data_IF_540296383550
#
_entry.id   IF_540296383550
#
_cell.length_a   1.000
_cell.length_b   1.000
_cell.length_c   1.000
_cell.angle_alpha   90.00
_cell.angle_beta   90.00
_cell.angle_gamma   90.00
#
_symmetry.space_group_name_H-M   'P 1'
#
loop_
_entity.id
_entity.type
_entity.pdbx_description
1 polymer ?
#
# COMPACT_ATOMS: atom_id res chain seq x y z
N UNK A 1 -12.66 -8.40 9.10
CA UNK A 1 -13.74 -8.28 7.88
C UNK A 1 -11.95 -7.12 7.08
N UNK A 2 -11.99 -7.26 6.18
CA UNK A 2 -10.70 -6.79 5.29
C UNK A 2 -11.04 -4.74 5.43
N UNK A 3 -9.53 -4.33 5.75
CA UNK A 3 -9.78 -2.59 5.41
C UNK A 3 -8.77 -2.18 4.21
N UNK A 4 -8.36 -1.30 3.93
CA UNK A 4 -7.39 -0.50 3.07
C UNK A 4 -6.73 0.03 4.67
N UNK A 5 -4.99 0.10 4.60
CA UNK A 5 -4.90 1.15 5.58
C UNK A 5 -3.51 0.98 4.57
N UNK A 6 -2.45 1.92 5.59
CA UNK A 6 -0.94 1.99 5.01
C UNK A 6 -0.09 0.55 5.17
N UNK A 7 0.20 0.00 3.65
CA UNK A 7 1.35 -0.60 3.69
C UNK A 7 2.77 -1.09 4.74
N UNK A 8 2.21 -2.23 5.71
CA UNK A 8 3.65 -2.34 6.57
C UNK A 8 3.36 -4.02 6.61
N UNK A 9 5.09 -4.03 7.00
CA UNK A 9 5.37 -5.61 7.14
C UNK A 9 4.23 -6.16 8.64
N UNK A 10 3.37 -6.15 8.58
CA UNK A 10 2.78 -6.55 9.99
C UNK A 10 1.86 -8.03 9.94
N UNK A 11 1.70 -8.26 11.09
CA UNK A 11 0.20 -9.37 10.89
C UNK A 11 -1.16 -8.86 10.44
N UNK A 12 -1.52 -9.27 9.79
CA UNK A 12 -2.75 -9.21 8.76
C UNK A 12 -2.47 -8.35 7.23
N UNK A 13 -1.65 -8.09 7.06
CA UNK A 13 -1.18 -7.89 5.52
C UNK A 13 -0.34 -8.72 5.22
N UNK A 14 -0.15 -9.89 5.33
CA UNK A 14 0.69 -10.57 4.97
C UNK A 14 0.37 -12.19 3.97
N UNK A 15 -0.09 -12.01 2.68
CA UNK A 15 -0.84 -12.81 2.13
C UNK A 15 0.38 -14.05 1.18
N UNK A 16 0.34 -15.26 1.29
CA UNK A 16 1.33 -15.70 0.55
C UNK A 16 0.86 -16.43 -0.92
N UNK A 17 1.37 -16.45 -1.70
CA UNK A 17 0.68 -16.88 -2.74
C UNK A 17 0.98 -18.37 -2.91
N UNK A 18 -0.07 -19.60 -3.09
CA UNK A 18 0.19 -20.72 -2.65
C UNK A 18 -0.30 -21.45 -4.34
N UNK A 19 0.35 -22.75 -4.29
CA UNK A 19 -0.35 -23.78 -5.43
C UNK A 19 -0.83 -22.94 -6.79
N UNK A 20 0.17 -22.27 -7.04
CA UNK A 20 0.34 -21.23 -9.11
C UNK A 20 -0.46 -22.62 -9.82
N UNK A 21 -1.49 -22.94 -10.50
CA UNK A 21 -2.31 -23.93 -11.74
C UNK A 21 -1.53 -23.34 -12.56
N UNK A 22 -1.37 -24.04 -14.01
CA UNK A 22 -0.77 -23.93 -15.40
C UNK A 22 -1.85 -22.71 -16.04
N UNK A 23 -2.96 -22.23 -15.44
CA UNK A 23 -3.88 -20.98 -16.07
C UNK A 23 -3.93 -19.85 -15.11
N UNK A 24 -2.62 -19.87 -14.29
CA UNK A 24 -2.15 -18.81 -14.31
C UNK A 24 -2.84 -18.16 -12.40
N UNK A 25 -3.65 -18.58 -12.12
CA UNK A 25 -4.27 -19.05 -10.65
C UNK A 25 -3.62 -19.18 -9.43
N UNK A 26 -4.14 -18.49 -8.43
CA UNK A 26 -3.26 -18.75 -7.43
C UNK A 26 -4.14 -19.24 -6.01
N UNK A 27 -3.95 -19.73 -5.00
CA UNK A 27 -4.53 -19.38 -3.71
C UNK A 27 -3.61 -18.66 -3.31
N UNK A 28 -4.43 -17.00 -1.63
CA UNK A 28 -3.82 -16.75 -1.26
C UNK A 28 -4.04 -16.83 0.09
N UNK A 29 -2.86 -17.26 0.69
CA UNK A 29 -2.81 -17.71 2.05
C UNK A 29 -2.37 -16.74 3.29
N UNK A 30 -3.00 -16.36 4.27
CA UNK A 30 -3.07 -15.54 5.20
C UNK A 30 -1.59 -16.09 5.55
N UNK A 31 -0.64 -15.69 6.22
CA UNK A 31 0.79 -16.12 7.02
C UNK A 31 0.52 -16.21 8.46
N UNK A 32 -0.31 -15.50 9.09
CA UNK A 32 -0.42 -15.32 10.42
C UNK A 32 -1.72 -16.42 10.94
N UNK A 33 -2.90 -16.62 9.88
CA UNK A 33 -3.27 -17.11 10.67
C UNK A 33 -4.05 -18.45 9.40
N UNK A 34 -3.53 -18.76 8.59
CA UNK A 34 -2.88 -20.04 7.73
C UNK A 34 -4.21 -20.19 6.79
N UNK A 35 -5.44 -19.40 6.99
CA UNK A 35 -6.39 -19.92 6.21
C UNK A 35 -6.21 -18.79 4.65
N UNK A 36 -6.96 -18.82 3.82
CA UNK A 36 -6.88 -17.90 2.17
C UNK A 36 -7.86 -16.94 2.55
N UNK A 37 -7.45 -15.82 1.61
CA UNK A 37 -8.57 -15.04 0.86
C UNK A 37 -9.62 -15.40 0.09
N UNK A 38 -10.57 -15.09 0.48
CA UNK A 38 -11.90 -16.01 -0.24
C UNK A 38 -13.09 -14.69 -0.20
N UNK A 39 -13.75 -14.71 -1.17
CA UNK A 39 -14.80 -14.66 -1.63
C UNK A 39 -15.95 -14.80 -0.74
N UNK A 40 -15.96 -14.42 0.12
CA UNK A 40 -17.43 -14.60 1.63
C UNK A 40 -18.87 -14.56 0.96
N UNK A 41 -19.66 -14.70 1.58
CA UNK A 41 -21.17 -14.50 1.28
C UNK A 41 -21.65 -12.71 0.73
N UNK A 42 -22.42 -12.86 -0.46
CA UNK A 42 -22.15 -11.15 -0.96
C UNK A 42 -20.88 -10.39 -1.56
N UNK A 43 -20.72 -9.12 -1.77
CA UNK A 43 -19.49 -8.62 -2.13
C UNK A 43 -18.58 -8.89 -1.47
N UNK A 44 -18.01 -9.94 -0.11
CA UNK A 44 -17.40 -9.54 1.11
C UNK A 44 -15.84 -9.91 1.00
N UNK A 45 -15.11 -9.20 1.33
CA UNK A 45 -13.82 -10.11 1.45
C UNK A 45 -12.96 -10.65 2.77
N UNK A 46 -13.05 -11.77 2.68
CA UNK A 46 -12.87 -12.36 4.25
C UNK A 46 -11.84 -13.49 4.17
N UNK A 47 -11.69 -14.29 5.25
CA UNK A 47 -10.22 -16.02 5.11
C UNK A 47 -11.50 -16.52 4.83
N UNK A 48 -11.31 -17.65 4.87
CA UNK A 48 -11.55 -19.04 4.56
C UNK A 48 -11.01 -20.17 4.71
N UNK A 49 -11.30 -21.59 5.11
CA UNK A 49 -10.82 -22.41 4.32
C UNK A 49 -9.86 -22.49 2.85
N UNK A 50 -8.35 -22.76 2.56
CA UNK A 50 -8.24 -22.73 1.52
C UNK A 50 -8.61 -23.84 0.32
N UNK A 51 -9.26 -23.37 -0.18
CA UNK A 51 -10.60 -24.52 -1.38
C UNK A 51 -10.32 -23.91 -2.63
N UNK A 52 -9.93 -24.84 -4.00
CA UNK A 52 -10.00 -24.54 -5.26
C UNK A 52 -10.92 -23.23 -5.72
N UNK A 53 -11.91 -23.08 -4.70
CA UNK A 53 -13.20 -22.14 -4.84
C UNK A 53 -12.40 -21.03 -5.04
N UNK A 54 -11.89 -20.57 -3.68
CA UNK A 54 -10.95 -19.76 -3.47
C UNK A 54 -9.86 -18.68 -4.16
N UNK A 55 -9.64 -19.49 -6.05
CA UNK A 55 -8.86 -19.00 -6.38
C UNK A 55 -8.81 -17.03 -7.03
N UNK A 56 -7.44 -17.01 -7.27
CA UNK A 56 -7.37 -15.38 -7.31
C UNK A 56 -6.25 -15.55 -9.15
N UNK A 57 -6.76 -14.65 -9.57
CA UNK A 57 -5.87 -14.00 -10.68
C UNK A 57 -5.38 -12.86 -10.71
N UNK A 58 -4.33 -12.65 -11.65
CA UNK A 58 -3.94 -11.26 -11.99
C UNK A 58 -4.27 -10.63 -12.76
N UNK A 59 -4.87 -9.87 -13.30
CA UNK A 59 -5.50 -9.76 -14.88
C UNK A 59 -4.94 -8.28 -15.02
N UNK A 60 -4.03 -7.78 -15.99
CA UNK A 60 -3.20 -6.51 -16.92
C UNK A 60 -4.41 -5.82 -17.90
N UNK A 61 -5.07 -4.88 -17.71
CA UNK A 61 -6.08 -4.25 -18.32
C UNK A 61 -5.46 -2.72 -18.50
N UNK A 62 -5.55 -2.32 -20.00
CA UNK A 62 -5.39 -0.79 -19.71
C UNK A 62 -3.92 -0.09 -19.32
N UNK A 63 -3.19 -1.44 -18.98
CA UNK A 63 -1.81 -1.00 -18.20
C UNK A 63 -2.04 -0.84 -16.74
N UNK A 64 -2.74 -1.43 -16.21
CA UNK A 64 -2.81 -1.60 -15.03
C UNK A 64 -3.50 -2.50 -14.38
N UNK A 65 -2.97 -3.24 -13.12
CA UNK A 65 -3.53 -4.55 -12.83
C UNK A 65 -4.82 -4.70 -12.04
N UNK A 66 -5.66 -5.69 -12.04
CA UNK A 66 -6.43 -6.19 -11.37
C UNK A 66 -6.49 -7.36 -10.57
N UNK A 67 -6.90 -7.27 -9.40
CA UNK A 67 -7.01 -8.69 -8.80
C UNK A 67 -8.50 -9.47 -8.48
N UNK A 68 -8.49 -10.67 -9.44
CA UNK A 68 -9.71 -10.96 -9.77
C UNK A 68 -9.72 -12.64 -8.69
N UNK A 69 -11.01 -12.27 -8.51
CA UNK A 69 -11.27 -13.42 -8.23
C UNK A 69 -12.17 -14.77 -9.09
N UNK A 70 -11.49 -15.80 -9.01
CA UNK A 70 -11.77 -16.83 -9.94
C UNK A 70 -13.50 -17.11 -10.35
N UNK A 71 -13.65 -17.93 -9.53
CA UNK A 71 -15.14 -18.04 -9.62
C UNK A 71 -16.48 -17.11 -9.52
N UNK A 72 -16.25 -16.05 -9.09
CA UNK A 72 -17.12 -14.88 -8.95
C UNK A 72 -16.95 -14.21 -10.32
N UNK A 73 -16.03 -14.30 -10.83
CA UNK A 73 -14.99 -13.62 -12.20
C UNK A 73 -15.23 -11.52 -11.86
N UNK A 74 -15.38 -11.41 -9.81
CA UNK A 74 -15.50 -9.97 -9.54
C UNK A 74 -13.69 -9.56 -9.31
N UNK A 75 -13.51 -8.36 -9.32
CA UNK A 75 -12.28 -8.08 -8.74
C UNK A 75 -12.35 -7.48 -7.66
N UNK A 76 -11.07 -6.98 -6.46
CA UNK A 76 -10.88 -6.44 -5.76
C UNK A 76 -11.64 -5.24 -5.78
N UNK A 77 -12.32 -4.20 -5.11
CA UNK A 77 -12.56 -2.65 -5.67
C UNK A 77 -12.23 -2.25 -4.18
N UNK A 78 -11.14 -1.10 -3.99
CA UNK A 78 -11.29 -0.02 -2.62
C UNK A 78 -12.56 0.50 -2.08
N UNK A 79 -13.85 -0.14 -2.31
CA UNK A 79 -15.11 0.29 -2.19
C UNK A 79 -15.46 2.05 -1.85
N UNK A 80 -16.29 2.49 -0.62
CA UNK A 80 -16.45 3.63 -0.44
C UNK A 80 -15.53 3.28 1.23
N UNK A 81 -14.92 4.42 2.23
CA UNK A 81 -14.49 4.25 3.03
C UNK A 81 -13.52 2.97 3.78
N UNK A 82 -12.54 3.27 2.44
CA UNK A 82 -11.36 1.94 2.91
C UNK A 82 -12.45 0.44 2.92
N UNK A 83 -13.53 0.47 2.71
CA UNK A 83 -13.96 -1.13 2.83
C UNK A 83 -13.97 -1.90 1.24
N UNK A 84 -12.64 -2.60 1.22
CA UNK A 84 -12.58 -3.29 -0.01
C UNK A 84 -13.96 -4.32 0.14
N UNK A 85 -14.34 -4.41 -1.07
CA UNK A 85 -15.28 -5.55 -1.67
C UNK A 85 -14.98 -5.70 -2.91
N UNK A 86 -15.87 -7.10 -3.57
CA UNK A 86 -15.53 -7.82 -4.56
C UNK A 86 -16.79 -6.98 -5.64
N UNK A 87 -16.36 -6.58 -6.96
CA UNK A 87 -17.04 -5.79 -7.75
C UNK A 87 -17.03 -5.81 -9.39
N UNK A 88 -17.79 -5.75 -10.44
CA UNK A 88 -17.37 -6.29 -11.23
C UNK A 88 -16.20 -5.90 -11.95
N UNK A 89 -14.98 -6.72 -12.68
CA UNK A 89 -13.95 -6.29 -13.10
C UNK A 89 -14.36 -4.96 -14.12
N UNK A 90 -12.57 -3.93 -13.97
CA UNK A 90 -13.23 -3.20 -15.55
C UNK A 90 -12.54 -3.94 -16.63
N UNK A 91 -13.15 -3.84 -17.84
CA UNK A 91 -13.24 -3.81 -18.82
C UNK A 91 -12.15 -3.44 -20.16
N UNK A 92 -12.19 -1.52 -19.75
CA UNK A 92 -11.60 -1.14 -20.92
C UNK A 92 -10.36 -0.60 -20.38
N UNK A 93 -10.58 0.69 -19.35
CA UNK A 93 -9.90 2.03 -18.42
C UNK A 93 -9.89 1.12 -17.03
N UNK A 94 -8.83 0.86 -16.22
CA UNK A 94 -9.17 0.40 -14.72
C UNK A 94 -8.93 1.53 -14.16
N UNK A 95 -9.83 2.39 -13.19
CA UNK A 95 -9.88 2.87 -12.20
C UNK A 95 -9.08 2.77 -11.09
N UNK A 96 -8.54 3.73 -10.56
CA UNK A 96 -8.07 3.89 -9.13
C UNK A 96 -8.44 2.63 -8.19
N UNK A 97 -10.13 2.84 -8.11
CA UNK A 97 -10.84 1.56 -6.80
C UNK A 97 -9.79 0.37 -7.20
N UNK A 98 -10.09 -0.01 -8.63
CA UNK A 98 -9.37 -1.32 -8.96
C UNK A 98 -8.65 -1.80 -9.27
N UNK A 99 -6.81 -0.88 -9.30
CA UNK A 99 -5.74 -0.86 -9.32
C UNK A 99 -5.46 -1.24 -8.01
N UNK A 100 -5.20 -2.66 -8.36
CA UNK A 100 -4.48 -3.61 -7.10
C UNK A 100 -3.10 -4.39 -7.76
N UNK A 101 -2.20 -4.68 -7.15
CA UNK A 101 -1.17 -5.33 -7.65
C UNK A 101 -0.57 -6.41 -6.29
N UNK A 102 0.01 -7.39 -6.64
CA UNK A 102 0.41 -8.25 -5.46
C UNK A 102 2.18 -8.08 -5.43
N UNK A 103 2.58 -8.09 -4.02
CA UNK A 103 3.87 -7.44 -3.79
C UNK A 103 4.44 -8.68 -2.78
N UNK A 104 5.18 -9.85 -3.49
CA UNK A 104 5.27 -11.41 -3.47
C UNK A 104 6.08 -11.08 -1.53
N UNK A 105 7.05 -10.30 -1.37
CA UNK A 105 7.46 -9.63 -0.48
C UNK A 105 7.29 -8.09 0.56
N UNK A 106 7.08 -8.02 1.61
CA UNK A 106 6.21 -9.23 2.47
C UNK A 106 4.93 -9.97 2.47
N UNK A 107 4.19 -9.85 0.66
CA UNK A 107 3.27 -10.51 0.29
C UNK A 107 2.07 -9.74 0.57
N UNK A 108 1.84 -8.26 0.28
CA UNK A 108 0.90 -7.37 0.09
C UNK A 108 -0.06 -7.65 -1.13
N UNK A 109 -1.49 -7.06 -0.98
CA UNK A 109 -2.35 -6.63 -1.76
C UNK A 109 -2.71 -5.45 -1.76
N UNK A 110 -1.74 -4.70 -2.65
CA UNK A 110 -1.59 -3.28 -2.90
C UNK A 110 -2.31 -2.11 -3.68
N UNK A 111 -2.89 -1.42 -3.18
CA UNK A 111 -3.31 -0.27 -3.98
C UNK A 111 -1.69 0.86 -4.09
N UNK A 112 -2.36 1.28 -5.40
CA UNK A 112 -0.48 2.16 -5.71
C UNK A 112 -0.89 3.39 -5.47
N UNK A 113 0.48 4.05 -5.19
CA UNK A 113 0.30 5.59 -5.02
C UNK A 113 -0.34 6.41 -6.27
N UNK A 114 -0.61 7.39 -5.86
CA UNK A 114 -1.67 8.22 -6.99
C UNK A 114 -1.70 9.54 -6.75
N UNK A 115 -1.51 10.05 -7.89
CA UNK A 115 -1.75 11.52 -7.77
C UNK A 115 -2.83 12.16 -7.82
N UNK A 116 -3.47 13.12 -7.51
CA UNK A 116 -4.97 13.73 -7.48
C UNK A 116 -4.52 15.32 -7.57
N UNK A 117 -5.14 16.03 -8.42
CA UNK A 117 -5.52 17.50 -7.95
C UNK A 117 -4.46 18.33 -8.49
N UNK A 118 -4.30 17.85 -9.74
CA UNK A 118 -2.75 18.07 -10.41
C UNK A 118 -1.28 17.99 -9.69
N UNK A 119 -1.34 16.89 -8.57
CA UNK A 119 0.07 16.68 -7.83
C UNK A 119 -0.34 17.47 -6.40
N UNK A 120 -1.51 17.85 -5.72
CA UNK A 120 -2.13 18.56 -4.77
C UNK A 120 -2.29 17.51 -3.91
N UNK A 121 -3.01 16.50 -4.26
CA UNK A 121 -3.86 15.00 -3.24
C UNK A 121 -2.57 14.22 -3.51
N UNK A 122 -2.23 13.87 -3.19
CA UNK A 122 -0.99 12.35 -2.67
C UNK A 122 -2.15 11.54 -2.00
N UNK A 123 -2.28 10.40 -2.54
CA UNK A 123 -2.85 9.18 -2.30
C UNK A 123 -1.70 8.24 -1.45
N UNK A 124 -0.96 7.52 -0.59
CA UNK A 124 -0.68 7.12 -0.09
C UNK A 124 -1.09 5.64 -0.81
N UNK A 125 0.00 4.93 -0.95
CA UNK A 125 0.03 3.33 -1.26
C UNK A 125 -1.26 2.59 -0.08
N UNK A 126 -2.25 1.72 -0.11
CA UNK A 126 -2.15 1.12 0.84
C UNK A 126 -2.63 -0.15 0.79
N UNK A 127 -2.81 -1.21 1.43
CA UNK A 127 -2.80 -2.85 1.78
C UNK A 127 -3.99 -3.38 2.35
N UNK A 128 -4.58 -4.41 1.67
CA UNK A 128 -5.29 -4.82 2.39
C UNK A 128 -5.16 -5.38 3.63
N UNK A 129 -6.13 -5.10 4.63
CA UNK A 129 -5.36 -5.28 6.41
C UNK A 129 -6.62 -6.27 6.93
N UNK A 130 -6.55 -7.12 7.71
CA UNK A 130 -7.27 -8.04 8.19
C UNK A 130 -7.26 -7.61 9.65
N UNK A 131 -6.25 -7.06 10.52
CA UNK A 131 -6.12 -6.34 11.56
C UNK A 131 -5.50 -5.13 11.68
N UNK A 132 -6.55 -4.26 11.25
CA UNK A 132 -5.63 -2.98 11.26
C UNK A 132 -5.90 -2.08 12.49
N UNK A 133 -4.49 -1.23 12.83
CA UNK A 133 -4.18 -0.69 14.11
C UNK A 133 -4.75 0.60 14.03
N UNK A 134 -5.54 0.67 14.76
CA UNK A 134 -6.05 2.20 15.55
C UNK A 134 -4.99 3.45 15.01
N UNK A 135 -5.39 4.22 14.06
CA UNK A 135 -4.49 5.44 14.35
C UNK A 135 -4.69 5.84 15.44
N UNK A 136 -2.62 5.89 15.56
CA UNK A 136 -2.73 7.37 16.75
C UNK A 136 -2.81 8.78 16.25
N UNK A 137 -3.49 9.17 17.34
CA UNK A 137 -3.31 11.01 17.02
C UNK A 137 -1.53 10.78 17.57
N UNK A 138 -0.83 11.96 16.32
CA UNK A 138 0.11 12.76 16.53
C UNK A 138 0.07 14.09 17.17
N UNK A 139 1.05 14.59 17.82
CA UNK A 139 0.84 16.12 18.63
C UNK A 139 2.33 16.27 18.55
N UNK A 140 2.30 17.68 17.92
CA UNK A 140 3.70 18.49 18.45
C UNK A 140 3.95 18.55 19.78
N UNK A 141 4.89 17.55 20.01
CA UNK A 141 5.49 18.00 21.61
C UNK A 141 6.86 18.61 21.80
N UNK A 142 7.15 19.35 22.83
CA UNK A 142 8.68 19.61 23.17
C UNK A 142 9.84 18.86 23.07
N UNK A 143 10.56 19.56 22.38
CA UNK A 143 11.94 18.34 21.74
C UNK A 143 12.38 17.86 23.47
N UNK A 144 12.35 18.37 24.48
CA UNK A 144 12.71 17.79 25.39
C UNK A 144 12.57 16.73 25.79
N UNK A 145 10.86 16.81 25.94
CA UNK A 145 9.90 16.25 26.28
C UNK A 145 10.05 14.79 25.49
N UNK A 146 10.06 14.96 24.19
CA UNK A 146 9.97 13.92 23.20
C UNK A 146 11.04 12.75 23.22
N UNK A 147 12.84 13.44 23.77
CA UNK A 147 13.64 13.22 23.96
C UNK A 147 13.48 12.14 25.36
N UNK A 148 13.54 12.69 26.29
CA UNK A 148 13.07 12.10 27.59
C UNK A 148 12.01 10.59 27.09
N UNK A 149 11.15 10.78 26.84
CA UNK A 149 10.35 9.70 26.46
C UNK A 149 9.92 8.68 25.56
N UNK A 150 11.81 8.88 24.79
CA UNK A 150 12.34 8.10 23.77
C UNK A 150 11.50 7.90 22.84
N UNK A 151 10.76 8.82 22.52
CA UNK A 151 10.06 8.62 21.24
C UNK A 151 11.06 8.79 20.01
N UNK A 152 11.07 8.14 18.77
CA UNK A 152 11.91 7.47 17.40
C UNK A 152 11.06 7.64 16.16
N UNK A 153 11.15 8.37 15.29
CA UNK A 153 10.31 8.33 14.04
C UNK A 153 11.16 7.26 13.33
N UNK A 154 10.87 6.29 12.08
CA UNK A 154 11.62 6.25 11.23
C UNK A 154 10.89 6.41 9.85
N UNK A 155 11.73 6.37 9.00
CA UNK A 155 10.81 7.11 7.75
C UNK A 155 10.46 5.71 6.74
N UNK A 156 9.64 5.11 6.54
CA UNK A 156 9.50 4.29 5.87
C UNK A 156 8.95 4.21 4.06
N UNK A 157 9.74 3.93 3.10
CA UNK A 157 9.53 4.13 2.01
C UNK A 157 10.38 5.55 1.60
N UNK A 158 11.76 5.65 2.66
CA UNK A 158 12.55 6.85 1.66
C UNK A 158 12.96 6.79 0.54
N UNK A 159 12.16 7.68 -0.44
CA UNK A 159 12.60 7.95 -1.70
C UNK A 159 13.26 9.30 -1.88
N UNK A 160 14.99 9.08 -1.99
CA UNK A 160 15.60 10.18 -2.40
C UNK A 160 15.63 10.56 -3.56
N UNK A 161 14.87 11.84 -4.13
CA UNK A 161 14.67 12.09 -5.75
C UNK A 161 16.48 12.74 -6.19
N UNK A 162 16.81 12.01 -7.58
CA UNK A 162 17.84 12.42 -8.10
C UNK A 162 18.00 13.69 -8.20
N UNK A 163 17.44 14.77 -7.72
CA UNK A 163 17.57 16.36 -7.86
C UNK A 163 18.51 16.30 -6.35
N UNK A 164 18.03 15.40 -5.50
CA UNK A 164 18.19 15.77 -3.85
C UNK A 164 19.97 15.41 -3.63
N UNK A 165 19.96 13.76 -4.55
CA UNK A 165 20.92 13.03 -4.75
C UNK A 165 22.24 14.22 -5.10
N UNK A 166 21.84 14.52 -6.25
CA UNK A 166 22.55 15.14 -7.45
C UNK A 166 23.19 16.80 -6.23
N UNK A 167 22.25 17.40 -5.51
CA UNK A 167 22.72 18.46 -4.84
C UNK A 167 23.41 18.01 -3.66
N UNK A 168 23.12 16.71 -2.72
CA UNK A 168 24.04 16.44 -2.06
C UNK A 168 25.44 16.03 -2.55
N UNK A 169 25.71 15.38 -3.28
CA UNK A 169 26.68 15.00 -3.77
C UNK A 169 27.77 16.10 -4.80
N UNK A 170 27.01 17.45 -5.06
CA UNK A 170 27.38 18.73 -5.50
C UNK A 170 28.72 19.20 -4.72
N UNK A 171 30.12 19.45 -4.94
CA UNK A 171 30.78 20.38 -4.26
C UNK A 171 29.96 21.86 -3.38
N UNK A 172 30.05 21.87 -2.10
CA UNK A 172 29.20 23.19 -1.52
C UNK A 172 30.35 24.12 -1.32
N UNK A 173 29.96 25.26 -1.76
CA UNK A 173 30.94 26.47 -1.81
C UNK A 173 31.47 26.37 -0.41
N UNK A 174 32.32 26.84 0.19
CA UNK A 174 33.23 27.07 1.24
C UNK A 174 32.08 28.06 2.04
N UNK A 175 31.97 27.59 3.84
CA UNK A 175 31.36 28.85 4.46
C UNK A 175 31.61 30.11 4.09
N UNK A 176 32.71 30.18 3.78
CA UNK A 176 33.10 31.71 3.73
C UNK A 176 32.73 32.32 2.31
N UNK A 177 32.43 31.66 1.47
CA UNK A 177 31.96 31.67 -0.42
C UNK A 177 30.61 33.04 0.12
N UNK A 178 30.91 33.88 -0.45
CA UNK A 178 29.40 35.18 -0.52
C UNK A 178 27.71 34.59 -1.33
N UNK A 179 27.16 34.11 -0.56
CA UNK A 179 26.01 33.64 -0.91
C UNK A 179 25.05 34.42 -1.31
N UNK A 180 25.14 34.48 -3.03
CA UNK A 180 24.10 35.51 -3.64
C UNK A 180 22.92 34.74 -3.23
N UNK A 181 21.82 35.42 -2.23
CA UNK A 181 20.77 35.65 -1.52
C UNK A 181 20.68 35.44 -0.19
N UNK A 182 21.07 36.58 0.53
CA UNK A 182 20.21 36.52 1.96
C UNK A 182 20.81 35.86 3.04
N UNK A 183 21.16 36.37 4.63
CA UNK A 183 20.87 35.56 5.68
C UNK A 183 19.96 34.87 5.78
N UNK A 184 20.23 33.43 6.05
CA UNK A 184 19.66 32.62 7.10
C UNK A 184 18.67 33.27 7.51
N UNK A 185 17.20 32.83 8.01
CA UNK A 185 16.34 33.35 8.56
C UNK A 185 16.95 32.77 9.83
N UNK A 186 16.67 33.60 10.98
CA UNK A 186 16.88 32.60 12.43
C UNK A 186 16.39 31.75 12.54
N UNK A 187 16.42 30.95 13.39
CA UNK A 187 16.18 29.57 13.87
C UNK A 187 14.78 29.94 14.65
#
# INVERSE_FOLDING_TARGET
EYRLVTCAPKPGQRLQRLEEDQDGTFLLKDQDDGRCLSALSGNVLGLSECTPQQRWRLRTQGGASQVQHVLSANCIDAGSEHKPILYPCHTGHVNQPQKFSFIANPGWIQNPITWGDNGRRRTFETCLDRLPTQQQNIAVLDCADTRSSGVRWELLNAFVPLERQLWDAADKPPPDTPVLGGDKAPP
#
